data_IF_097081053301
#
_entry.id   IF_097081053301
#
_cell.length_a   1.000
_cell.length_b   1.000
_cell.length_c   1.000
_cell.angle_alpha   90.00
_cell.angle_beta   90.00
_cell.angle_gamma   90.00
#
_symmetry.space_group_name_H-M   'P 1'
#
loop_
_entity.id
_entity.type
_entity.pdbx_description
1 polymer ?
#
# COMPACT_ATOMS: atom_id res chain seq x y z
N UNK A 1 -31.45 3.21 -15.95
CA UNK A 1 -31.22 3.58 -14.57
C UNK A 1 -30.07 2.89 -13.93
N UNK A 2 -29.00 2.19 -15.07
CA UNK A 2 -28.06 1.26 -13.94
C UNK A 2 -26.77 2.17 -13.98
N UNK A 3 -26.50 3.41 -14.33
CA UNK A 3 -25.02 4.07 -14.32
C UNK A 3 -24.45 4.21 -12.62
N UNK A 4 -25.61 4.94 -12.33
CA UNK A 4 -25.80 5.46 -11.11
C UNK A 4 -25.49 4.20 -9.52
N UNK A 5 -25.74 3.45 -10.11
CA UNK A 5 -25.27 1.70 -9.07
C UNK A 5 -23.73 1.37 -9.33
N UNK A 6 -23.33 1.55 -10.30
CA UNK A 6 -21.84 1.41 -10.71
C UNK A 6 -20.82 2.50 -10.04
N UNK A 7 -21.41 3.58 -10.61
CA UNK A 7 -20.50 4.99 -9.70
C UNK A 7 -20.54 5.11 -8.45
N UNK A 8 -21.13 4.36 -7.97
CA UNK A 8 -21.41 4.44 -6.17
C UNK A 8 -20.73 2.78 -5.71
N UNK A 9 -20.71 2.07 -6.35
CA UNK A 9 -19.88 0.80 -6.14
C UNK A 9 -18.46 0.74 -6.14
N UNK A 10 -17.63 1.75 -7.57
CA UNK A 10 -16.67 2.21 -7.53
C UNK A 10 -15.89 3.25 -6.49
N UNK A 11 -16.54 3.90 -5.79
CA UNK A 11 -16.59 4.79 -5.28
C UNK A 11 -16.34 3.72 -3.55
N UNK A 12 -17.15 2.91 -3.66
CA UNK A 12 -17.07 1.81 -2.48
C UNK A 12 -15.20 1.19 -2.00
N UNK A 13 -15.55 0.70 -3.66
CA UNK A 13 -13.87 -0.22 -3.67
C UNK A 13 -12.99 0.73 -3.31
N UNK A 14 -12.88 2.09 -4.10
CA UNK A 14 -11.77 2.97 -3.55
C UNK A 14 -11.35 3.42 -2.61
N UNK A 15 -12.60 3.42 -1.54
CA UNK A 15 -12.55 3.46 -0.16
C UNK A 15 -12.13 2.34 0.64
N UNK A 16 -12.67 1.42 0.05
CA UNK A 16 -11.91 -0.17 0.86
C UNK A 16 -10.43 -0.26 0.36
N UNK A 17 -10.21 0.20 -0.82
CA UNK A 17 -8.43 -0.38 -0.85
C UNK A 17 -7.96 0.65 -0.27
N UNK A 18 -8.39 1.90 -0.36
CA UNK A 18 -6.94 2.96 0.34
C UNK A 18 -7.04 2.63 1.89
N UNK A 19 -8.23 2.05 2.60
CA UNK A 19 -7.87 1.10 4.39
C UNK A 19 -7.30 0.51 3.89
N UNK A 20 -7.29 -1.15 3.13
CA UNK A 20 -6.46 -1.87 3.05
C UNK A 20 -5.30 -1.68 2.84
N UNK A 21 -4.44 -0.56 2.12
CA UNK A 21 -3.54 0.27 1.66
C UNK A 21 -3.01 0.86 3.75
N UNK A 22 -3.64 1.36 4.22
CA UNK A 22 -3.38 1.97 5.53
C UNK A 22 -3.20 0.81 6.28
N UNK A 23 -4.16 -0.47 6.60
CA UNK A 23 -3.84 -1.34 7.24
C UNK A 23 -2.51 -2.10 7.04
N UNK A 24 -2.03 -2.44 5.57
CA UNK A 24 -1.16 -2.92 5.21
C UNK A 24 0.17 -1.69 6.03
N UNK A 25 0.23 -0.48 5.55
CA UNK A 25 1.52 0.12 6.36
C UNK A 25 1.64 0.03 7.49
N UNK A 26 0.56 0.03 8.39
CA UNK A 26 0.53 -0.34 10.00
C UNK A 26 0.96 -1.42 9.82
N UNK A 27 0.54 -2.38 9.22
CA UNK A 27 1.65 -3.82 9.38
C UNK A 27 2.96 -3.79 9.33
N UNK A 28 3.42 -3.02 8.00
CA UNK A 28 4.76 -3.04 7.56
C UNK A 28 5.36 -2.48 9.11
N UNK A 29 4.67 -0.75 9.57
CA UNK A 29 5.50 -0.55 11.18
C UNK A 29 5.66 -1.31 11.88
N UNK A 30 4.44 -2.29 12.24
CA UNK A 30 4.47 -2.99 13.23
C UNK A 30 5.99 -3.73 12.82
N UNK A 31 6.11 -4.68 11.37
CA UNK A 31 7.25 -5.41 11.30
C UNK A 31 7.91 -4.42 11.64
N UNK A 32 8.41 -3.78 11.27
CA UNK A 32 9.72 -2.53 11.34
C UNK A 32 9.93 -2.32 13.15
N UNK A 33 9.30 -2.04 13.86
CA UNK A 33 8.83 -2.04 15.45
C UNK A 33 9.91 -3.24 15.83
N UNK A 34 9.23 -4.86 15.42
CA UNK A 34 9.40 -5.70 15.76
C UNK A 34 11.22 -6.27 15.65
N UNK A 35 11.54 -6.01 14.46
CA UNK A 35 12.61 -6.13 13.67
C UNK A 35 13.80 -5.14 14.97
N UNK A 36 13.25 -4.07 15.01
CA UNK A 36 13.95 -2.98 15.46
C UNK A 36 14.22 -3.56 16.81
N UNK A 37 12.96 -3.87 17.86
CA UNK A 37 13.46 -4.37 19.04
C UNK A 37 14.20 -5.59 19.24
N UNK A 38 14.07 -6.74 18.22
CA UNK A 38 14.99 -7.99 18.11
C UNK A 38 16.30 -7.75 17.62
N UNK A 39 16.73 -6.87 17.60
CA UNK A 39 18.34 -6.07 17.49
C UNK A 39 18.36 -5.20 18.21
N UNK A 40 17.48 -4.80 18.41
CA UNK A 40 18.14 -4.44 20.40
C UNK A 40 18.04 -4.77 21.02
N UNK A 41 17.64 -5.66 21.29
CA UNK A 41 18.00 -7.01 22.26
C UNK A 41 18.89 -7.75 21.98
N UNK A 42 19.47 -7.81 20.88
CA UNK A 42 20.31 -8.56 20.65
C UNK A 42 21.83 -7.69 21.12
N UNK A 43 21.58 -6.95 20.47
CA UNK A 43 23.05 -5.60 21.34
C UNK A 43 23.07 -5.73 22.92
N UNK A 44 21.49 -5.62 23.54
CA UNK A 44 21.97 -5.02 24.72
C UNK A 44 22.01 -6.64 25.56
N UNK A 45 21.89 -7.74 25.35
CA UNK A 45 21.96 -8.95 26.08
C UNK A 45 23.95 -9.53 25.52
N UNK A 46 24.78 -9.33 24.97
CA UNK A 46 25.94 -8.95 24.62
C UNK A 46 26.62 -10.77 24.15
N UNK A 47 25.07 -11.45 24.17
CA UNK A 47 25.83 -12.02 23.08
C UNK A 47 26.10 -12.43 21.61
N UNK A 48 27.35 -13.03 21.29
CA UNK A 48 27.69 -13.48 19.84
C UNK A 48 26.80 -13.11 18.46
N UNK A 49 26.05 -13.57 18.72
CA UNK A 49 24.60 -13.54 17.57
C UNK A 49 24.22 -12.32 17.09
N UNK A 50 24.45 -11.23 17.58
CA UNK A 50 24.42 -9.99 17.59
C UNK A 50 24.22 -9.62 16.05
N UNK A 51 26.03 -9.98 15.61
CA UNK A 51 25.88 -9.65 14.13
C UNK A 51 24.90 -10.55 12.88
N UNK A 52 24.50 -11.65 13.19
CA UNK A 52 23.79 -12.57 12.85
C UNK A 52 22.61 -12.10 13.04
N UNK A 53 21.81 -11.08 13.98
CA UNK A 53 20.40 -11.15 13.83
C UNK A 53 20.47 -9.63 13.26
N UNK A 54 21.52 -8.61 13.34
CA UNK A 54 21.83 -7.83 12.47
C UNK A 54 21.39 -7.81 10.88
N UNK A 55 22.07 -8.69 10.57
CA UNK A 55 22.15 -8.81 8.98
C UNK A 55 21.08 -9.72 8.41
N UNK A 56 20.32 -10.66 9.27
CA UNK A 56 18.92 -11.23 9.32
C UNK A 56 17.88 -10.09 8.97
N UNK A 57 17.66 -8.97 10.04
CA UNK A 57 16.82 -8.07 10.16
C UNK A 57 17.31 -6.90 9.18
N UNK A 58 18.50 -6.56 9.09
CA UNK A 58 18.97 -6.06 7.03
C UNK A 58 18.33 -6.27 6.00
N UNK A 59 18.24 -7.66 5.56
CA UNK A 59 17.80 -8.67 4.72
C UNK A 59 16.02 -8.37 4.70
N UNK A 60 15.59 -8.69 5.77
CA UNK A 60 14.00 -8.84 6.21
C UNK A 60 13.42 -7.25 5.80
N UNK A 61 14.53 -6.06 6.38
CA UNK A 61 13.70 -5.25 6.00
C UNK A 61 13.88 -4.48 4.65
N UNK A 62 15.21 -4.90 3.45
CA UNK A 62 15.05 -4.70 2.44
C UNK A 62 13.63 -5.23 1.44
N UNK A 63 13.88 -6.61 1.98
CA UNK A 63 12.28 -7.28 1.32
C UNK A 63 11.44 -6.62 1.31
N UNK A 64 10.95 -6.33 2.74
CA UNK A 64 9.69 -5.36 3.48
C UNK A 64 9.67 -3.93 2.57
N UNK A 65 10.86 -3.33 2.22
CA UNK A 65 11.04 -2.39 1.44
C UNK A 65 10.03 -2.66 0.01
N UNK A 66 11.07 -3.60 -0.56
CA UNK A 66 10.56 -3.63 -1.93
C UNK A 66 9.09 -4.36 -1.95
N UNK A 67 8.42 -5.17 -1.34
CA UNK A 67 7.60 -5.78 -1.31
C UNK A 67 6.61 -4.51 -0.89
N UNK A 68 6.57 -3.21 0.23
CA UNK A 68 6.24 -2.01 0.30
C UNK A 68 5.52 -1.09 -0.85
N UNK A 69 7.00 -1.21 -1.86
CA UNK A 69 7.36 -0.62 -3.02
C UNK A 69 6.31 -1.10 -3.99
N UNK A 70 6.23 -1.91 -4.37
CA UNK A 70 5.19 -2.95 -4.93
C UNK A 70 4.19 -3.34 -4.70
N UNK A 71 3.51 -2.97 -3.85
CA UNK A 71 2.41 -3.14 -3.50
C UNK A 71 1.79 -1.61 -3.55
N UNK A 72 2.81 -0.31 -2.95
CA UNK A 72 2.19 0.86 -3.21
C UNK A 72 2.43 1.29 -4.77
N UNK A 73 2.89 1.27 -5.51
CA UNK A 73 3.02 0.73 -7.42
C UNK A 73 1.75 0.29 -7.43
N UNK A 74 1.35 -0.83 -7.53
CA UNK A 74 0.09 -1.60 -8.02
C UNK A 74 -1.19 -1.18 -7.16
N UNK A 75 -1.30 0.11 -6.14
CA UNK A 75 -2.31 0.74 -5.84
C UNK A 75 -2.37 1.70 -6.23
N UNK A 76 -1.42 2.13 -7.14
CA UNK A 76 -1.42 3.61 -7.34
C UNK A 76 -1.74 3.21 -8.67
N UNK A 77 -1.23 2.55 -9.78
CA UNK A 77 -1.89 2.57 -11.02
C UNK A 77 -2.77 1.79 -11.01
N UNK A 78 -3.76 0.86 -9.99
CA UNK A 78 -5.35 0.86 -10.30
C UNK A 78 -6.21 1.89 -9.61
N UNK A 79 -5.49 2.56 -8.77
CA UNK A 79 -6.27 3.95 -8.25
C UNK A 79 -6.33 4.78 -9.74
N UNK A 80 -5.49 5.58 -10.09
CA UNK A 80 -5.06 5.92 -11.07
C UNK A 80 -5.77 5.17 -12.66
N UNK A 81 -6.19 4.29 -12.94
CA UNK A 81 -7.07 3.76 -13.69
C UNK A 81 -8.35 3.71 -13.63
N UNK A 82 -8.90 3.60 -12.32
CA UNK A 82 -10.23 3.44 -12.05
C UNK A 82 -10.71 4.76 -11.93
N UNK A 83 -9.79 5.60 -11.46
CA UNK A 83 -10.06 7.40 -12.29
C UNK A 83 -10.10 7.51 -13.37
N UNK A 84 -9.65 7.33 -14.10
CA UNK A 84 -9.50 7.13 -15.94
C UNK A 84 -10.40 6.49 -16.57
N UNK A 85 -10.98 5.87 -16.05
CA UNK A 85 -12.18 5.03 -16.36
C UNK A 85 -13.70 6.01 -15.77
N UNK A 86 -13.93 6.27 -14.76
CA UNK A 86 -14.55 7.20 -13.89
C UNK A 86 -15.15 8.67 -15.06
N UNK A 87 -13.48 9.10 -15.52
CA UNK A 87 -13.22 10.24 -16.36
C UNK A 87 -13.78 9.81 -17.82
N UNK A 88 -13.74 8.98 -18.31
CA UNK A 88 -14.16 8.52 -19.44
C UNK A 88 -15.33 8.59 -19.68
N UNK A 89 -15.86 7.93 -18.71
CA UNK A 89 -17.43 7.68 -18.94
C UNK A 89 -18.19 8.91 -18.40
N UNK A 90 -17.21 10.07 -18.01
CA UNK A 90 -18.09 11.32 -17.72
C UNK A 90 -17.66 12.69 -18.54
N UNK A 91 -17.07 12.61 -19.82
CA UNK A 91 -16.96 13.24 -20.49
C UNK A 91 -18.25 14.30 -20.61
N UNK A 92 -17.97 15.41 -20.43
CA UNK A 92 -19.03 16.24 -21.06
C UNK A 92 -20.06 16.08 -22.33
N UNK A 93 -21.04 15.80 -22.09
CA UNK A 93 -22.37 15.66 -22.97
C UNK A 93 -22.31 17.19 -23.30
N UNK A 94 -21.48 17.68 -24.25
CA UNK A 94 -21.91 19.07 -24.84
C UNK A 94 -21.85 18.91 -26.11
N UNK A 95 -22.91 18.50 -26.88
CA UNK A 95 -23.60 18.78 -27.78
C UNK A 95 -23.83 19.95 -27.95
N UNK A 96 -23.40 20.94 -28.75
CA UNK A 96 -24.07 21.77 -29.04
C UNK A 96 -23.03 22.55 -30.17
N UNK A 97 -23.31 21.88 -31.85
CA UNK A 97 -23.46 22.20 -32.71
C UNK A 97 -23.93 23.90 -32.71
N UNK A 98 -23.32 24.97 -32.82
CA UNK A 98 -23.75 26.10 -33.53
C UNK A 98 -22.09 26.34 -34.31
#
# INVERSE_FOLDING_TARGET
MNESNTATGNKVILGCQISLLLGFYVFVSGVFTFLWYAVYRAFAEHDNPAAHAVILASVITFAFIILTSVVTMVFTTIIKEGQRKIVGNGGPANGSKI
#
